data_IF_417544896946
#
_entry.id   IF_417544896946
#
_cell.length_a   1.000
_cell.length_b   1.000
_cell.length_c   1.000
_cell.angle_alpha   90.00
_cell.angle_beta   90.00
_cell.angle_gamma   90.00
#
_symmetry.space_group_name_H-M   'P 1'
#
loop_
_entity.id
_entity.type
_entity.pdbx_description
1 polymer ?
#
# COMPACT_ATOMS: atom_id res chain seq x y z
N UNK A 1 -68.10 25.53 -37.36
CA UNK A 1 -67.91 26.78 -37.87
C UNK A 1 -66.69 27.45 -36.44
N UNK A 2 -65.74 27.55 -36.63
CA UNK A 2 -64.68 28.99 -36.15
C UNK A 2 -63.60 28.06 -35.02
N UNK A 3 -62.64 27.81 -35.67
CA UNK A 3 -61.24 27.68 -35.05
C UNK A 3 -61.10 29.50 -34.83
N UNK A 4 -60.25 29.87 -33.52
CA UNK A 4 -59.34 30.85 -33.78
C UNK A 4 -58.23 30.41 -32.96
N UNK A 5 -57.00 30.90 -33.45
CA UNK A 5 -55.72 31.26 -33.23
C UNK A 5 -55.76 32.54 -33.03
N UNK A 6 -54.55 32.80 -31.60
CA UNK A 6 -53.97 34.02 -31.36
C UNK A 6 -52.76 33.38 -30.94
N UNK A 7 -51.16 34.26 -31.36
CA UNK A 7 -50.05 34.09 -31.60
C UNK A 7 -49.20 35.55 -30.62
N UNK A 8 -48.46 35.35 -30.61
CA UNK A 8 -46.64 36.34 -30.51
C UNK A 8 -47.03 36.53 -29.27
N UNK A 9 -45.34 36.78 -29.08
CA UNK A 9 -44.20 37.48 -28.50
C UNK A 9 -43.91 37.67 -27.09
N UNK A 10 -42.11 36.93 -27.23
CA UNK A 10 -41.04 37.29 -26.68
C UNK A 10 -40.55 37.78 -25.76
N UNK A 11 -39.96 37.86 -25.12
CA UNK A 11 -39.38 38.80 -24.20
C UNK A 11 -37.82 38.08 -23.46
N UNK A 12 -36.87 38.60 -24.00
CA UNK A 12 -35.73 37.51 -23.46
C UNK A 12 -35.33 38.78 -22.14
N UNK A 13 -34.41 37.57 -21.38
CA UNK A 13 -33.02 38.20 -20.31
C UNK A 13 -32.80 39.46 -19.52
N UNK A 14 -32.44 38.77 -18.55
CA UNK A 14 -31.38 39.26 -17.22
C UNK A 14 -31.17 38.89 -16.70
N UNK A 15 -30.00 37.89 -16.74
CA UNK A 15 -28.79 37.94 -15.74
C UNK A 15 -29.20 37.36 -13.71
N UNK A 16 -28.78 36.36 -14.15
CA UNK A 16 -28.38 36.18 -12.43
C UNK A 16 -27.78 34.61 -12.28
N UNK A 17 -26.35 34.67 -12.36
CA UNK A 17 -24.88 33.96 -12.19
C UNK A 17 -25.68 33.40 -11.11
N UNK A 18 -25.46 32.11 -10.55
CA UNK A 18 -24.83 31.44 -9.34
C UNK A 18 -24.73 30.13 -10.08
N UNK A 19 -23.39 29.87 -9.28
CA UNK A 19 -22.17 28.51 -9.37
C UNK A 19 -23.46 27.37 -9.05
N UNK A 20 -24.06 26.68 -9.87
CA UNK A 20 -24.89 25.69 -9.97
C UNK A 20 -23.78 24.63 -9.21
N UNK A 21 -23.74 24.35 -7.75
CA UNK A 21 -22.96 23.80 -6.96
C UNK A 21 -23.47 21.67 -7.21
N UNK A 22 -22.64 21.26 -8.33
CA UNK A 22 -22.50 20.15 -8.99
C UNK A 22 -21.50 19.66 -9.12
N UNK A 23 -20.35 20.01 -8.42
CA UNK A 23 -19.20 19.50 -9.08
C UNK A 23 -18.82 18.31 -7.99
N UNK A 24 -19.74 17.04 -7.69
CA UNK A 24 -19.04 16.06 -6.90
C UNK A 24 -19.31 14.87 -8.01
N UNK A 25 -19.29 15.22 -9.58
CA UNK A 25 -18.94 14.30 -10.52
C UNK A 25 -17.16 13.47 -9.84
N UNK A 26 -17.97 12.48 -9.16
CA UNK A 26 -16.80 11.61 -8.91
C UNK A 26 -16.36 10.80 -9.81
N UNK A 27 -15.11 11.27 -10.33
CA UNK A 27 -14.40 10.83 -11.62
C UNK A 27 -14.41 9.05 -11.21
N UNK A 28 -14.77 8.06 -12.12
CA UNK A 28 -14.66 6.75 -11.52
C UNK A 28 -13.36 6.18 -11.38
N UNK A 29 -12.59 6.22 -10.27
CA UNK A 29 -11.67 5.60 -9.40
C UNK A 29 -11.24 4.21 -10.91
N UNK A 30 -10.47 4.51 -11.78
CA UNK A 30 -9.57 3.73 -12.25
C UNK A 30 -9.48 2.67 -11.36
N UNK A 31 -9.88 1.28 -11.87
CA UNK A 31 -9.78 0.06 -11.66
C UNK A 31 -8.21 -0.02 -11.77
N UNK A 32 -7.15 -0.36 -11.02
CA UNK A 32 -5.89 -0.56 -11.18
C UNK A 32 -6.16 -1.90 -12.15
N UNK A 33 -5.18 -2.08 -13.17
CA UNK A 33 -5.33 -3.47 -14.22
C UNK A 33 -4.61 -4.87 -13.14
N UNK A 34 -5.02 -5.61 -13.12
CA UNK A 34 -4.81 -6.83 -12.61
C UNK A 34 -3.15 -7.32 -12.77
N UNK A 35 -2.48 -8.06 -11.55
CA UNK A 35 -1.04 -7.90 -11.70
C UNK A 35 -0.93 -8.87 -12.74
N UNK A 36 -1.08 -8.90 -13.25
CA UNK A 36 -0.38 -10.11 -15.20
C UNK A 36 1.37 -9.52 -15.31
N UNK A 37 1.61 -8.36 -14.61
CA UNK A 37 2.88 -7.62 -15.48
C UNK A 37 3.61 -7.22 -14.34
N UNK A 38 4.22 -8.58 -13.63
CA UNK A 38 5.38 -8.54 -13.14
C UNK A 38 6.32 -8.70 -13.87
N UNK A 39 7.96 -7.90 -13.81
CA UNK A 39 9.23 -7.99 -14.08
C UNK A 39 10.19 -8.51 -12.83
N UNK A 40 10.39 -9.64 -13.22
CA UNK A 40 11.56 -10.07 -12.26
C UNK A 40 12.64 -9.04 -11.61
N UNK A 41 12.62 -9.09 -10.79
CA UNK A 41 13.89 -8.19 -10.03
C UNK A 41 14.68 -9.06 -8.99
N UNK A 42 15.96 -8.73 -8.67
CA UNK A 42 16.99 -9.71 -7.51
C UNK A 42 17.57 -8.30 -6.71
N UNK A 43 17.53 -8.91 -5.37
CA UNK A 43 18.12 -7.90 -4.15
C UNK A 43 18.61 -9.31 -3.46
N UNK A 44 20.48 -9.07 -3.34
CA UNK A 44 20.68 -10.08 -2.60
C UNK A 44 20.57 -11.63 -2.95
N UNK A 45 20.08 -12.49 -3.99
CA UNK A 45 19.70 -13.36 -3.92
C UNK A 45 18.92 -13.54 -4.18
N UNK A 46 18.02 -12.79 -3.36
CA UNK A 46 16.24 -12.45 -2.98
C UNK A 46 15.47 -12.27 -5.05
N UNK A 47 14.62 -13.67 -5.41
CA UNK A 47 14.32 -12.62 -6.49
C UNK A 47 12.51 -12.68 -6.32
N UNK A 48 12.00 -11.47 -6.79
CA UNK A 48 10.87 -11.03 -6.77
C UNK A 48 9.96 -10.41 -7.74
N UNK A 49 8.60 -10.02 -8.15
CA UNK A 49 8.43 -9.59 -9.16
C UNK A 49 8.04 -8.12 -8.59
N UNK A 50 8.65 -6.93 -9.73
CA UNK A 50 8.81 -5.65 -9.76
C UNK A 50 7.14 -5.26 -10.74
N UNK A 51 6.27 -4.82 -10.30
CA UNK A 51 4.98 -4.21 -11.49
C UNK A 51 5.87 -3.11 -11.97
N UNK A 52 5.44 -3.55 -13.43
CA UNK A 52 6.45 -2.90 -14.70
C UNK A 52 6.31 -1.16 -14.48
N UNK A 53 4.97 -0.68 -14.18
CA UNK A 53 5.07 0.61 -14.12
C UNK A 53 5.81 1.47 -12.74
N UNK A 54 6.31 0.68 -11.90
CA UNK A 54 6.77 1.03 -10.64
C UNK A 54 8.11 0.83 -10.83
N UNK A 55 8.59 2.34 -10.27
CA UNK A 55 10.13 2.76 -10.08
C UNK A 55 10.72 1.76 -9.14
N UNK A 56 11.82 1.47 -9.07
CA UNK A 56 12.72 0.54 -8.54
C UNK A 56 14.10 0.55 -7.96
N UNK A 57 14.29 0.71 -6.61
CA UNK A 57 15.53 1.17 -6.52
C UNK A 57 16.45 0.28 -5.46
N UNK A 58 16.99 0.11 -5.56
CA UNK A 58 18.09 -0.91 -4.87
C UNK A 58 19.13 -0.42 -3.79
N UNK A 59 18.96 0.82 -3.59
CA UNK A 59 20.22 1.63 -2.31
C UNK A 59 19.48 1.05 -1.22
N UNK A 60 20.30 0.09 -0.42
CA UNK A 60 19.67 0.14 1.30
C UNK A 60 19.13 -1.36 1.20
N UNK A 61 18.14 -1.73 0.64
CA UNK A 61 17.36 -2.59 0.00
C UNK A 61 17.01 -2.98 -1.22
N UNK A 62 15.73 -3.60 -1.44
CA UNK A 62 14.50 -3.17 -3.03
C UNK A 62 13.78 -2.39 -2.45
N UNK A 63 13.10 -1.26 -3.08
CA UNK A 63 12.23 -0.42 -2.59
C UNK A 63 11.50 -0.36 -3.99
N UNK A 64 9.92 -0.47 -4.72
CA UNK A 64 9.46 -0.72 -5.41
C UNK A 64 8.01 0.66 -5.58
N UNK A 65 8.10 1.58 -5.96
CA UNK A 65 7.56 2.93 -5.87
C UNK A 65 6.43 2.54 -6.72
N UNK A 66 5.16 2.93 -6.44
CA UNK A 66 4.11 3.39 -7.34
C UNK A 66 4.00 4.57 -8.19
N UNK A 67 3.49 4.72 -8.71
CA UNK A 67 3.20 6.10 -10.35
C UNK A 67 3.11 7.09 -9.66
N UNK A 68 4.19 8.28 -9.37
CA UNK A 68 3.91 9.36 -8.73
C UNK A 68 4.36 9.29 -7.42
N UNK A 69 4.83 8.80 -6.80
CA UNK A 69 5.67 8.39 -5.53
C UNK A 69 7.66 8.96 -5.53
N UNK A 70 8.07 9.71 -4.85
CA UNK A 70 9.47 10.26 -5.38
C UNK A 70 10.08 9.25 -4.16
N UNK A 71 9.81 9.10 -3.17
CA UNK A 71 10.04 8.24 -1.49
C UNK A 71 9.88 6.84 -1.43
N UNK A 72 10.62 5.94 -0.95
CA UNK A 72 10.46 4.70 0.23
C UNK A 72 9.25 4.59 0.73
N UNK A 73 8.14 5.51 0.62
CA UNK A 73 6.92 5.62 1.88
C UNK A 73 6.09 5.14 1.20
N UNK A 74 4.75 6.11 1.33
CA UNK A 74 3.56 5.90 1.18
C UNK A 74 3.41 5.01 -0.22
N UNK A 75 2.61 4.01 0.06
CA UNK A 75 2.15 3.01 -1.52
C UNK A 75 3.63 1.99 -1.50
N UNK A 76 4.25 2.60 -1.46
CA UNK A 76 5.68 1.47 -2.03
C UNK A 76 5.95 0.38 -0.80
N UNK A 77 6.57 -0.47 -1.77
CA UNK A 77 7.11 -2.11 -1.24
C UNK A 77 8.26 -1.82 -1.06
N UNK A 78 8.82 -2.55 -0.14
CA UNK A 78 10.26 -2.92 0.46
C UNK A 78 10.46 -4.31 0.56
N UNK A 79 11.49 -5.10 0.07
CA UNK A 79 12.26 -5.96 0.07
C UNK A 79 13.56 -5.60 1.38
N UNK A 80 13.58 -6.69 2.03
CA UNK A 80 14.48 -6.63 3.11
C UNK A 80 15.21 -8.32 3.22
N UNK A 81 16.01 -8.21 2.83
CA UNK A 81 17.08 -9.81 2.68
C UNK A 81 17.66 -9.27 4.48
N UNK A 82 17.90 -10.07 4.98
CA UNK A 82 18.43 -10.04 6.25
C UNK A 82 17.74 -9.05 6.99
N UNK A 83 16.58 -8.97 7.27
CA UNK A 83 15.66 -8.56 7.61
C UNK A 83 15.63 -7.86 9.42
N UNK A 84 16.05 -8.67 9.90
CA UNK A 84 16.59 -8.77 11.20
C UNK A 84 17.97 -8.61 11.59
N UNK A 85 18.55 -9.34 11.20
CA UNK A 85 20.39 -9.05 11.78
C UNK A 85 20.21 -7.76 10.86
N UNK A 86 19.79 -6.92 9.73
CA UNK A 86 19.93 -5.63 9.55
C UNK A 86 19.71 -4.80 9.99
N UNK A 87 18.64 -4.80 11.16
CA UNK A 87 17.92 -3.96 11.87
C UNK A 87 18.28 -3.84 13.41
N UNK A 88 18.56 -2.92 13.82
CA UNK A 88 19.65 -2.51 14.84
C UNK A 88 18.59 -2.95 16.60
N UNK A 89 17.55 -3.14 16.18
CA UNK A 89 16.11 -3.82 16.90
C UNK A 89 16.02 -5.40 16.72
N UNK A 90 16.60 -5.89 15.97
CA UNK A 90 16.38 -7.39 15.21
C UNK A 90 14.86 -7.59 14.82
N UNK A 91 14.43 -6.52 14.31
CA UNK A 91 12.88 -6.65 14.39
C UNK A 91 12.87 -7.41 13.04
N UNK A 92 11.93 -7.84 12.10
CA UNK A 92 11.14 -8.37 12.87
C UNK A 92 10.87 -9.58 13.63
N UNK A 93 12.36 -10.17 14.03
CA UNK A 93 12.35 -11.68 14.69
C UNK A 93 12.38 -11.54 15.93
N UNK A 94 12.54 -10.49 16.51
CA UNK A 94 12.83 -10.19 17.73
C UNK A 94 11.85 -10.73 18.72
N UNK A 95 11.37 -11.24 19.57
CA UNK A 95 10.38 -11.93 20.67
C UNK A 95 9.18 -11.94 19.64
N UNK A 96 9.75 -12.27 17.81
CA UNK A 96 8.58 -12.68 17.62
C UNK A 96 7.28 -11.44 17.05
N UNK A 97 7.73 -10.24 16.83
CA UNK A 97 7.47 -8.95 17.09
C UNK A 97 6.56 -9.09 15.74
N UNK A 98 6.88 -9.76 14.68
CA UNK A 98 5.59 -10.02 13.68
C UNK A 98 4.27 -10.06 14.41
N UNK A 99 3.71 -11.00 14.92
CA UNK A 99 2.86 -11.11 15.65
C UNK A 99 2.03 -10.66 16.78
N UNK A 100 2.67 -9.35 16.60
CA UNK A 100 2.44 -8.82 18.02
C UNK A 100 1.40 -7.31 17.54
N UNK A 101 0.18 -6.67 18.20
CA UNK A 101 -0.35 -5.59 18.37
C UNK A 101 0.75 -4.48 17.43
N UNK A 102 1.65 -4.46 18.19
CA UNK A 102 2.76 -3.34 18.28
C UNK A 102 4.42 -3.92 17.24
N UNK A 103 3.69 -5.05 16.28
CA UNK A 103 4.92 -5.52 15.46
C UNK A 103 4.94 -5.02 14.54
N UNK A 104 4.11 -3.84 13.88
CA UNK A 104 3.97 -3.60 12.89
C UNK A 104 4.85 -2.84 11.95
N UNK A 105 6.36 -2.42 12.84
CA UNK A 105 7.36 -1.55 12.17
C UNK A 105 8.23 -1.62 13.58
N UNK A 106 9.74 -1.30 13.17
CA UNK A 106 10.97 -1.17 13.56
C UNK A 106 10.67 0.18 14.73
N UNK A 107 9.60 1.06 14.22
CA UNK A 107 9.58 2.56 15.54
C UNK A 107 8.04 2.76 15.35
N UNK A 108 7.38 2.09 15.85
CA UNK A 108 5.98 2.02 15.98
C UNK A 108 5.28 2.86 16.19
N UNK A 109 5.56 4.49 16.22
CA UNK A 109 5.36 5.40 17.19
C UNK A 109 4.98 6.57 15.87
N UNK A 110 5.71 6.65 14.93
CA UNK A 110 5.58 7.71 13.83
C UNK A 110 4.58 6.81 12.51
N UNK A 111 3.75 8.00 12.28
CA UNK A 111 2.29 8.05 11.62
C UNK A 111 3.20 8.18 10.09
N UNK A 112 2.02 7.10 8.86
CA UNK A 112 2.44 7.23 7.54
C UNK A 112 1.45 7.29 7.09
N UNK A 113 0.64 8.23 7.18
CA UNK A 113 -0.84 8.25 6.52
C UNK A 113 -0.41 9.35 5.16
N UNK A 114 -0.80 8.89 4.07
CA UNK A 114 -0.38 9.74 2.64
C UNK A 114 -0.06 11.52 3.38
N UNK A 115 -1.60 12.04 4.10
CA UNK A 115 -1.64 13.13 4.29
C UNK A 115 -0.16 13.71 5.52
N UNK A 116 0.23 12.73 5.92
CA UNK A 116 1.48 12.96 7.32
C UNK A 116 2.81 12.78 6.53
N UNK A 117 2.82 12.51 5.18
CA UNK A 117 4.41 12.44 4.49
C UNK A 117 5.17 13.89 4.85
N UNK A 118 3.95 15.04 4.51
CA UNK A 118 4.52 16.30 4.66
C UNK A 118 4.25 17.21 6.08
N UNK A 119 3.96 16.12 7.26
CA UNK A 119 4.13 16.82 8.37
C UNK A 119 5.24 16.33 9.31
N UNK A 120 6.07 16.66 10.40
CA UNK A 120 7.00 16.67 11.04
C UNK A 120 6.06 16.30 12.26
N UNK A 121 6.22 14.95 12.59
CA UNK A 121 5.66 14.36 14.12
C UNK A 121 3.99 13.96 14.43
N UNK A 122 3.44 13.53 13.53
CA UNK A 122 1.95 12.97 13.75
C UNK A 122 2.26 11.34 14.30
N UNK A 123 1.91 11.39 16.05
CA UNK A 123 2.11 9.87 16.65
C UNK A 123 1.55 8.89 16.53
N UNK A 124 1.82 7.77 16.57
CA UNK A 124 0.47 7.01 16.52
C UNK A 124 -0.05 6.65 17.87
N UNK A 125 -1.76 7.02 17.80
CA UNK A 125 -2.80 6.60 18.88
C UNK A 125 -3.06 4.97 19.30
N UNK A 126 -3.54 4.14 18.24
CA UNK A 126 -3.39 2.97 18.11
C UNK A 126 -3.05 2.26 17.02
N UNK A 127 -2.74 0.68 17.29
CA UNK A 127 -2.38 -0.27 15.80
C UNK A 127 -3.15 -1.80 16.22
N UNK A 128 -4.12 -1.99 15.02
CA UNK A 128 -4.56 -2.87 15.50
C UNK A 128 -4.20 -4.06 14.57
N UNK A 129 -3.90 -5.26 14.81
CA UNK A 129 -3.50 -6.44 13.70
C UNK A 129 -4.96 -6.80 13.24
N UNK A 130 -4.87 -7.28 11.95
CA UNK A 130 -5.99 -7.69 11.36
C UNK A 130 -5.55 -9.47 10.73
N UNK A 131 -6.66 -10.41 10.98
CA UNK A 131 -6.48 -11.92 10.37
C UNK A 131 -6.38 -11.40 8.85
N UNK A 132 -5.85 -12.63 8.53
CA UNK A 132 -5.59 -12.20 7.00
C UNK A 132 -4.63 -13.77 6.40
N UNK A 133 -5.77 -14.15 5.36
CA UNK A 133 -5.27 -15.66 4.84
C UNK A 133 -6.26 -16.85 5.64
N UNK A 134 -5.18 -17.55 5.98
CA UNK A 134 -5.92 -18.85 6.99
C UNK A 134 -5.72 -18.46 8.35
N UNK A 135 -6.21 -19.14 9.78
CA UNK A 135 -5.82 -19.19 10.47
C UNK A 135 -4.53 -18.93 11.42
N UNK A 136 -3.26 -19.28 10.60
CA UNK A 136 -2.24 -19.02 10.76
C UNK A 136 -1.45 -17.69 9.84
N UNK A 137 -2.38 -17.27 9.59
CA UNK A 137 -1.80 -15.95 8.45
C UNK A 137 -0.72 -17.10 7.67
N UNK A 138 -0.31 -17.73 7.24
CA UNK A 138 0.27 -18.12 6.00
C UNK A 138 0.16 -18.45 4.65
N UNK A 139 1.17 -16.95 3.85
CA UNK A 139 1.10 -17.37 2.52
C UNK A 139 2.19 -18.00 1.58
N UNK A 140 1.94 -18.65 0.79
CA UNK A 140 3.21 -19.47 0.20
C UNK A 140 3.20 -18.82 -1.07
N UNK A 141 4.91 -19.16 -1.28
CA UNK A 141 5.74 -17.92 -2.53
C UNK A 141 5.75 -19.03 -3.80
N UNK A 142 6.55 -18.14 -4.37
CA UNK A 142 6.89 -18.99 -5.94
C UNK A 142 8.12 -19.74 -5.62
N UNK A 143 8.99 -20.33 -4.94
CA UNK A 143 9.69 -21.43 -4.26
C UNK A 143 8.83 -22.29 -3.25
N UNK A 144 8.04 -21.94 -3.32
CA UNK A 144 6.64 -23.33 -2.24
C UNK A 144 6.85 -22.61 -0.71
N UNK A 145 8.03 -21.84 -0.20
CA UNK A 145 8.16 -21.73 0.97
C UNK A 145 6.76 -20.50 1.49
N UNK A 146 6.55 -20.69 2.92
CA UNK A 146 5.08 -19.97 3.68
C UNK A 146 6.01 -18.85 4.31
N UNK A 147 5.74 -17.59 4.00
CA UNK A 147 5.76 -16.57 5.10
C UNK A 147 4.32 -16.22 6.43
N UNK A 148 4.49 -15.58 6.80
CA UNK A 148 3.86 -15.41 7.80
C UNK A 148 3.50 -14.12 7.36
N UNK A 149 2.08 -13.56 6.69
CA UNK A 149 1.65 -12.38 6.18
C UNK A 149 0.66 -11.94 7.21
N UNK A 150 0.79 -10.73 7.38
CA UNK A 150 0.15 -10.00 9.07
C UNK A 150 -0.14 -8.32 8.61
N UNK A 151 -1.15 -8.25 8.78
CA UNK A 151 -2.06 -6.66 8.51
C UNK A 151 -1.95 -5.99 10.13
N UNK A 152 -1.96 -4.52 9.68
CA UNK A 152 -2.17 -3.87 11.08
C UNK A 152 -2.81 -2.61 10.38
N UNK A 153 -3.95 -2.16 11.07
CA UNK A 153 -4.65 -0.99 10.87
C UNK A 153 -4.41 0.32 11.73
N UNK A 154 -3.03 1.09 11.30
CA UNK A 154 -2.56 1.82 12.50
C UNK A 154 -3.60 3.01 12.41
N UNK A 155 -3.73 3.75 13.43
CA UNK A 155 -4.92 5.09 14.04
C UNK A 155 -3.61 5.91 14.25
N UNK A 156 -3.38 7.34 13.59
CA UNK A 156 -2.68 8.28 13.90
C UNK A 156 -3.55 9.30 14.97
N UNK A 157 -2.94 10.11 15.56
CA UNK A 157 -3.38 11.08 16.52
C UNK A 157 -4.34 12.03 16.05
N UNK A 158 -4.06 12.37 14.47
CA UNK A 158 -4.65 13.18 13.98
C UNK A 158 -5.96 12.84 13.56
N UNK A 159 -6.32 11.17 13.90
CA UNK A 159 -7.39 10.39 13.31
C UNK A 159 -7.24 10.10 12.00
N UNK A 160 -6.23 9.88 11.24
CA UNK A 160 -5.63 9.33 10.24
C UNK A 160 -5.91 7.67 10.35
N UNK A 161 -6.02 6.78 9.15
CA UNK A 161 -5.68 5.80 9.21
C UNK A 161 -4.82 4.98 8.04
N UNK A 162 -3.84 4.16 8.04
CA UNK A 162 -3.14 3.20 6.90
C UNK A 162 -3.35 1.69 7.56
N UNK A 163 -3.23 0.91 6.22
CA UNK A 163 -2.96 -0.26 6.82
C UNK A 163 -0.85 -0.39 6.66
N UNK A 164 -0.58 -1.35 7.02
CA UNK A 164 0.48 -2.05 7.04
C UNK A 164 0.36 -3.52 6.73
N UNK A 165 1.18 -3.91 5.22
CA UNK A 165 1.44 -5.31 5.14
C UNK A 165 3.03 -6.02 5.72
N UNK A 166 3.37 -6.80 5.82
CA UNK A 166 4.67 -8.02 6.05
C UNK A 166 4.08 -9.04 6.00
N UNK A 167 5.00 -9.79 5.02
CA UNK A 167 5.17 -11.34 4.89
C UNK A 167 6.73 -11.79 4.92
N UNK A 168 6.65 -12.47 6.16
CA UNK A 168 8.11 -12.48 7.10
C UNK A 168 8.64 -14.15 6.84
N UNK A 169 9.56 -14.51 6.42
CA UNK A 169 10.18 -15.30 5.97
C UNK A 169 11.11 -16.22 7.57
N UNK A 170 10.76 -15.81 8.46
CA UNK A 170 12.00 -16.17 9.76
C UNK A 170 13.17 -16.93 9.39
N UNK A 171 12.64 -18.12 8.97
CA UNK A 171 13.66 -19.29 8.64
C UNK A 171 15.06 -18.26 8.07
N UNK A 172 14.47 -17.94 6.29
CA UNK A 172 15.12 -17.03 5.60
C UNK A 172 15.93 -15.72 6.28
N UNK A 173 15.27 -15.15 7.16
CA UNK A 173 15.33 -13.84 7.30
C UNK A 173 15.00 -12.91 6.27
N UNK A 174 13.78 -13.16 5.20
CA UNK A 174 13.49 -12.18 4.30
C UNK A 174 12.52 -11.18 4.78
N UNK A 175 12.00 -10.28 4.23
CA UNK A 175 11.04 -9.66 4.59
C UNK A 175 10.71 -8.70 3.47
N UNK A 176 8.99 -8.92 3.06
CA UNK A 176 8.42 -7.87 1.77
C UNK A 176 7.58 -7.15 2.77
N UNK A 177 7.87 -5.72 3.01
CA UNK A 177 7.00 -4.85 3.74
C UNK A 177 6.28 -3.84 2.64
N UNK A 178 5.44 -3.44 3.31
CA UNK A 178 4.66 -2.20 2.62
C UNK A 178 3.96 -1.70 3.79
N UNK A 179 5.40 -0.55 4.31
CA UNK A 179 5.33 0.32 5.66
C UNK A 179 3.55 1.70 5.25
N UNK A 180 3.01 1.50 4.98
CA UNK A 180 1.81 2.44 4.63
C UNK A 180 1.20 1.73 3.14
N UNK A 181 0.33 1.41 3.05
CA UNK A 181 -0.12 0.99 1.84
C UNK A 181 -1.44 1.40 1.40
N UNK A 182 -1.25 2.04 -0.39
CA UNK A 182 -2.22 2.65 -0.65
C UNK A 182 -3.61 1.24 -0.98
N UNK A 183 -4.55 1.74 -0.91
CA UNK A 183 -5.67 0.61 -1.13
C UNK A 183 -5.96 0.29 -2.77
N UNK A 184 -5.58 1.60 -3.66
CA UNK A 184 -5.53 1.28 -4.79
C UNK A 184 -4.64 0.10 -4.93
N UNK A 185 -3.91 -0.04 -4.53
CA UNK A 185 -2.45 -1.53 -4.94
C UNK A 185 -2.88 -2.65 -4.53
N UNK A 186 -3.97 -2.84 -3.79
CA UNK A 186 -4.15 -4.15 -2.62
C UNK A 186 -4.15 -5.10 -3.19
N UNK A 187 -4.07 -5.58 -4.56
CA UNK A 187 -4.14 -6.89 -5.01
C UNK A 187 -2.35 -6.70 -5.77
N UNK A 188 -1.73 -5.64 -5.80
CA UNK A 188 -0.58 -5.85 -6.40
C UNK A 188 0.62 -6.28 -5.09
N UNK A 189 0.19 -5.69 -4.17
CA UNK A 189 0.59 -6.09 -2.86
C UNK A 189 0.86 -7.50 -2.73
N UNK A 190 0.03 -8.23 -2.91
CA UNK A 190 -0.37 -9.86 -2.54
C UNK A 190 0.24 -10.70 -3.60
N UNK A 191 0.39 -9.99 -5.18
CA UNK A 191 0.88 -10.60 -6.08
C UNK A 191 2.70 -10.52 -6.28
N UNK A 192 2.72 -9.35 -5.66
CA UNK A 192 4.69 -8.96 -5.70
C UNK A 192 5.00 -10.00 -4.53
N UNK A 193 4.34 -10.40 -3.61
CA UNK A 193 4.61 -11.15 -2.06
C UNK A 193 4.76 -12.62 -2.83
N UNK A 194 3.71 -13.12 -3.75
CA UNK A 194 3.40 -14.23 -3.58
C UNK A 194 4.83 -14.75 -4.94
N UNK A 195 5.17 -14.22 -5.37
CA UNK A 195 6.37 -14.12 -7.03
C UNK A 195 7.54 -13.86 -6.07
N UNK A 196 7.54 -13.75 -4.48
CA UNK A 196 9.41 -14.22 -3.82
C UNK A 196 9.46 -15.39 -3.98
N UNK A 197 11.10 -15.36 -4.37
CA UNK A 197 11.62 -16.83 -4.37
C UNK A 197 13.01 -16.79 -3.78
N UNK A 198 12.92 -17.44 -3.10
CA UNK A 198 15.00 -17.36 -1.87
C UNK A 198 15.54 -18.67 -2.23
N UNK A 199 15.18 -19.47 -3.29
CA UNK A 199 15.67 -20.48 -3.60
C UNK A 199 17.61 -20.42 -3.55
N UNK A 200 17.71 -19.44 -4.36
CA UNK A 200 19.50 -18.78 -4.64
C UNK A 200 20.06 -17.86 -3.24
N UNK A 201 18.82 -17.34 -2.33
CA UNK A 201 19.18 -16.90 -1.36
C UNK A 201 20.13 -17.33 -0.19
N UNK A 202 20.81 -16.81 0.46
CA UNK A 202 22.35 -17.39 0.77
C UNK A 202 22.60 -16.44 2.47
N UNK A 203 21.30 -16.57 3.36
CA UNK A 203 21.29 -16.52 4.42
C UNK A 203 22.65 -16.17 5.77
#
# INVERSE_FOLDING_TARGET
MALTLLASGCGSDSGGDGPEETYSGAVPAVEPPAPDNLTTVEVAGVKIGAPEDWEVDKEGGLCMRPPGQDQCGYGAIQVWPKAAENNPKNWPKKDNAYNKPDGWATVPNECRSLSTTDEEGVGVRDARQEDVGDEQGLVEHADGLKSHHRKWIVTCENGDTFEVRLWYLPESDVAVYAGAVDSQYSTTYDAVAESMDVTEYNS
#
